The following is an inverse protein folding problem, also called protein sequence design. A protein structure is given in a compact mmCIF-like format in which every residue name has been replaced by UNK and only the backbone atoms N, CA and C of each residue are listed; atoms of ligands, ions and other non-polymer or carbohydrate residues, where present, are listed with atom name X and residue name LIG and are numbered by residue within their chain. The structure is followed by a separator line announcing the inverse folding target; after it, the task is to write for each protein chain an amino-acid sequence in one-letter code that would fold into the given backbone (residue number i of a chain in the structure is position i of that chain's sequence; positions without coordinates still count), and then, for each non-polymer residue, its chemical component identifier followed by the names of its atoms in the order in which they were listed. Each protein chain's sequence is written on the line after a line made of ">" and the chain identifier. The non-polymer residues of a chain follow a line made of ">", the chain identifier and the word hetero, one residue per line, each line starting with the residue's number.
data_IF_688749211004
#
_entry.id   IF_688749211004
#
_cell.length_a   1.000
_cell.length_b   1.000
_cell.length_c   1.000
_cell.angle_alpha   90.00
_cell.angle_beta   90.00
_cell.angle_gamma   90.00
#
_symmetry.space_group_name_H-M   'P 1'
#
loop_
_entity.id
_entity.type
_entity.pdbx_description
1 polymer ?
#
# COMPACT_ATOMS: atom_id res chain seq x y z
N UNK A 1 7.13 -12.48 16.32
CA UNK A 1 5.77 -12.50 16.51
C UNK A 1 5.58 -10.85 15.04
N UNK A 2 4.77 -11.56 13.81
CA UNK A 2 4.68 -10.57 12.95
C UNK A 2 3.22 -9.30 13.74
N UNK A 3 3.75 -8.45 13.61
CA UNK A 3 2.10 -7.44 13.93
C UNK A 3 1.87 -6.76 13.31
N UNK A 4 2.27 -7.14 11.64
CA UNK A 4 1.25 -6.97 10.65
C UNK A 4 0.66 -7.70 10.10
N UNK A 5 -0.22 -7.31 9.17
CA UNK A 5 -0.87 -8.28 8.22
C UNK A 5 -0.11 -8.11 7.61
N UNK A 6 0.61 -9.97 6.82
CA UNK A 6 1.25 -10.05 5.70
C UNK A 6 0.50 -10.10 4.32
N UNK A 7 -0.60 -9.83 4.16
CA UNK A 7 -1.09 -9.12 2.95
C UNK A 7 -1.04 -8.14 2.50
N UNK A 8 -1.02 -7.94 0.97
CA UNK A 8 -1.19 -6.44 0.85
C UNK A 8 -2.24 -5.66 0.75
N UNK A 9 -2.64 -5.22 2.14
CA UNK A 9 -3.94 -5.03 2.30
C UNK A 9 -4.31 -3.16 2.65
N UNK A 10 -3.53 -2.95 2.41
CA UNK A 10 -2.93 -1.16 2.91
C UNK A 10 -3.01 -0.76 4.17
N UNK A 11 -2.46 -1.60 5.19
CA UNK A 11 -3.09 -1.38 6.69
C UNK A 11 -2.10 -0.07 7.09
N UNK A 12 -1.01 0.75 6.30
CA UNK A 12 -0.23 1.98 6.08
C UNK A 12 -1.65 2.64 5.97
N UNK A 13 -2.34 2.80 5.36
CA UNK A 13 -3.48 3.23 5.13
C UNK A 13 -4.86 3.59 6.17
N UNK A 14 -5.28 2.26 6.54
CA UNK A 14 -6.24 1.49 7.37
C UNK A 14 -6.11 1.21 8.17
N UNK A 15 -4.91 0.77 9.25
CA UNK A 15 -4.81 0.28 10.51
C UNK A 15 -4.49 -1.30 10.29
N UNK A 16 -3.80 -1.94 11.19
CA UNK A 16 -3.89 -3.62 10.53
C UNK A 16 -4.91 -3.58 11.99
N UNK A 17 -5.10 -3.13 12.85
CA UNK A 17 -6.70 -3.56 13.51
C UNK A 17 -8.02 -2.94 13.47
N UNK A 18 -8.83 -3.60 13.42
CA UNK A 18 -10.35 -3.27 13.28
C UNK A 18 -10.57 -1.82 13.79
N UNK A 19 -10.00 -1.77 14.89
CA UNK A 19 -9.81 -0.56 16.23
C UNK A 19 -9.47 1.21 15.50
N UNK A 20 -8.19 0.44 14.78
CA UNK A 20 -7.57 1.31 14.28
C UNK A 20 -8.15 1.92 13.34
N UNK A 21 -8.88 0.89 12.30
CA UNK A 21 -9.27 1.46 11.21
C UNK A 21 -10.65 2.28 11.44
N UNK A 22 -11.19 2.22 12.35
CA UNK A 22 -12.86 2.57 12.93
C UNK A 22 -12.35 4.01 13.19
N UNK A 23 -11.03 4.38 13.82
CA UNK A 23 -10.42 5.47 14.65
C UNK A 23 -10.40 6.68 13.38
N UNK A 24 -9.56 6.13 12.53
CA UNK A 24 -9.71 7.10 10.77
C UNK A 24 -10.82 7.29 10.65
N UNK A 25 -11.97 6.64 10.46
CA UNK A 25 -12.99 6.73 9.83
C UNK A 25 -13.16 8.29 10.33
N UNK A 26 -14.52 9.16 9.47
CA UNK A 26 -14.88 10.29 9.48
C UNK A 26 -16.26 10.02 10.10
N UNK A 27 -16.82 8.59 9.77
CA UNK A 27 -17.94 8.03 10.15
C UNK A 27 -19.32 8.40 8.94
N UNK A 28 -19.08 9.38 7.92
CA UNK A 28 -19.94 9.95 7.12
C UNK A 28 -19.19 9.87 5.65
N UNK A 29 -20.08 9.64 4.50
CA UNK A 29 -20.06 9.21 3.32
C UNK A 29 -19.30 8.34 3.32
N UNK A 30 -18.40 7.40 3.97
CA UNK A 30 -17.46 6.54 4.16
C UNK A 30 -16.17 7.19 3.93
N UNK A 31 -16.01 8.04 4.37
CA UNK A 31 -14.63 8.69 4.54
C UNK A 31 -13.72 8.38 5.29
N UNK A 32 -12.47 8.78 5.44
CA UNK A 32 -11.20 8.30 6.59
C UNK A 32 -10.75 9.86 6.52
N UNK A 33 -9.87 10.49 7.61
CA UNK A 33 -8.96 11.35 7.94
C UNK A 33 -7.72 11.17 7.19
N UNK A 34 -7.50 12.32 6.44
CA UNK A 34 -6.05 12.25 6.23
C UNK A 34 -5.36 12.86 7.08
N UNK A 35 -3.94 11.87 7.36
CA UNK A 35 -2.70 12.14 8.15
C UNK A 35 -2.60 14.08 7.88
N UNK A 36 -2.34 14.63 9.06
CA UNK A 36 -1.37 15.45 9.17
C UNK A 36 -0.37 15.69 8.35
N UNK A 37 0.20 16.82 7.57
CA UNK A 37 1.53 17.07 6.94
C UNK A 37 1.43 18.30 8.25
N UNK A 38 1.98 17.81 8.70
CA UNK A 38 3.06 18.82 9.83
C UNK A 38 4.44 18.73 8.94
N UNK A 39 4.75 19.64 8.32
CA UNK A 39 6.42 20.04 8.31
C UNK A 39 6.60 20.99 9.20
N UNK A 40 6.94 20.69 10.66
CA UNK A 40 7.80 21.24 11.47
C UNK A 40 9.06 21.54 11.16
N UNK A 41 9.91 22.69 10.47
CA UNK A 41 11.50 22.82 10.79
C UNK A 41 11.27 23.06 11.69
N UNK A 42 12.86 22.63 12.23
CA UNK A 42 13.83 21.99 11.27
C UNK A 42 13.85 20.94 10.99
N UNK A 43 13.84 20.22 9.59
CA UNK A 43 13.41 18.68 9.05
C UNK A 43 14.95 18.06 9.71
N UNK A 44 14.70 17.23 10.42
CA UNK A 44 15.28 16.16 11.22
C UNK A 44 16.24 15.26 9.75
N UNK A 45 17.67 15.91 9.15
CA UNK A 45 18.03 14.95 8.23
C UNK A 45 18.00 13.36 8.65
N UNK A 46 18.08 13.19 9.30
CA UNK A 46 17.78 11.14 9.71
C UNK A 46 16.39 10.72 9.40
N UNK A 47 15.31 11.55 9.28
CA UNK A 47 13.60 11.26 8.75
C UNK A 47 12.68 11.19 7.60
N UNK A 48 14.20 11.29 6.58
CA UNK A 48 13.07 11.09 5.32
C UNK A 48 12.18 10.06 4.49
N UNK A 49 12.39 8.99 5.58
CA UNK A 49 11.58 7.96 5.02
C UNK A 49 10.11 8.07 5.78
N UNK A 50 10.11 8.77 7.04
CA UNK A 50 8.89 8.74 7.91
C UNK A 50 8.21 9.86 7.28
N UNK A 51 9.13 11.04 6.54
CA UNK A 51 7.70 11.95 5.88
C UNK A 51 7.78 11.10 4.18
N UNK A 52 8.56 10.47 3.70
CA UNK A 52 7.46 9.76 2.51
C UNK A 52 6.67 9.03 2.97
N UNK A 53 6.56 7.88 4.11
CA UNK A 53 5.61 7.20 3.93
C UNK A 53 4.01 7.75 4.62
N UNK A 54 4.62 9.19 5.53
CA UNK A 54 3.11 9.98 5.49
C UNK A 54 2.73 10.86 4.19
N UNK A 55 3.56 11.06 3.05
CA UNK A 55 3.09 11.51 1.79
C UNK A 55 2.10 10.15 0.78
N UNK A 56 2.79 8.99 0.99
CA UNK A 56 1.96 7.99 0.73
C UNK A 56 0.88 7.61 1.44
N UNK A 57 0.64 7.73 2.59
CA UNK A 57 -0.42 7.25 3.52
C UNK A 57 -1.72 8.55 3.09
N UNK A 58 -0.96 10.20 2.75
CA UNK A 58 -2.09 11.02 2.56
C UNK A 58 -2.59 11.16 0.87
N UNK A 59 -2.01 10.73 -0.27
CA UNK A 59 -2.23 10.26 -1.26
C UNK A 59 -3.20 9.33 -1.14
N UNK A 60 -2.90 7.96 -0.31
CA UNK A 60 -3.60 6.74 -0.62
C UNK A 60 -5.51 7.41 0.26
N UNK A 61 -4.98 8.13 1.56
CA UNK A 61 -6.13 8.55 1.69
C UNK A 61 -7.07 9.56 0.75
N UNK A 62 -6.29 10.08 0.19
CA UNK A 62 -7.05 11.21 -1.06
C UNK A 62 -7.83 10.38 -1.71
N UNK A 63 -7.14 9.28 -2.45
CA UNK A 63 -7.57 8.23 -3.58
C UNK A 63 -9.26 7.72 -2.91
N UNK A 64 -8.89 7.10 -1.63
CA UNK A 64 -10.01 6.80 -0.54
C UNK A 64 -11.10 7.65 -1.14
N UNK A 65 -11.21 8.77 -0.46
CA UNK A 65 -12.23 9.72 -0.05
C UNK A 65 -12.55 10.19 -1.57
N UNK A 66 -12.13 10.18 -2.24
CA UNK A 66 -12.07 10.51 -3.94
C UNK A 66 -13.39 9.19 -4.54
N UNK A 67 -12.87 7.91 -4.71
CA UNK A 67 -13.43 6.93 -4.11
C UNK A 67 -14.83 7.04 -3.74
N UNK A 68 -14.90 7.10 -2.95
CA UNK A 68 -16.22 6.75 -1.77
C UNK A 68 -17.53 8.02 -2.49
N UNK A 69 -16.66 9.39 -2.40
CA UNK A 69 -18.02 10.29 -3.27
C UNK A 69 -17.85 9.91 -4.61
N UNK A 70 -17.44 8.96 -5.25
CA UNK A 70 -18.01 8.30 -6.65
C UNK A 70 -18.71 7.57 -6.13
N UNK A 71 -18.47 6.61 -5.81
CA UNK A 71 -19.21 5.66 -5.09
C UNK A 71 -20.84 6.04 -4.94
N UNK A 72 -20.48 7.02 -3.59
CA UNK A 72 -22.05 7.37 -3.44
C UNK A 72 -23.08 8.25 -4.57
N UNK A 73 -22.31 8.66 -4.84
CA UNK A 73 -22.75 9.51 -5.95
C UNK A 73 -23.78 8.37 -7.17
N UNK A 74 -22.80 7.21 -7.37
CA UNK A 74 -23.50 6.01 -8.33
C UNK A 74 -24.63 4.99 -7.86
N UNK A 75 -24.39 5.25 -6.36
CA UNK A 75 -25.57 4.23 -5.49
C UNK A 75 -25.77 5.10 -4.06
N UNK A 76 -26.75 5.97 -4.38
CA UNK A 76 -27.67 7.00 -3.64
C UNK A 76 -27.59 5.91 -2.28
N UNK A 77 -28.47 4.90 -2.55
CA UNK A 77 -29.05 3.91 -1.09
C UNK A 77 -27.64 3.03 -0.25
N UNK A 78 -26.68 3.51 -0.45
CA UNK A 78 -25.52 2.74 -0.20
C UNK A 78 -25.24 3.84 1.32
N UNK A 79 -25.49 3.17 2.55
CA UNK A 79 -24.77 3.33 3.82
C UNK A 79 -23.14 3.97 4.02
N UNK A 80 -22.78 4.19 5.24
CA UNK A 80 -21.60 4.94 5.40
C UNK A 80 -20.54 3.61 5.46
N UNK A 81 -20.67 2.68 5.81
CA UNK A 81 -20.15 1.07 6.00
C UNK A 81 -19.81 0.55 4.44
N UNK A 82 -20.85 0.57 3.67
CA UNK A 82 -20.58 0.03 2.50
C UNK A 82 -19.76 0.76 1.65
N UNK A 83 -20.28 2.09 1.86
CA UNK A 83 -19.05 3.41 1.27
C UNK A 83 -18.00 2.67 1.58
N UNK A 84 -17.46 3.10 2.90
CA UNK A 84 -15.91 2.54 3.15
C UNK A 84 -15.75 1.04 3.04
N UNK A 85 -16.33 0.16 2.77
CA UNK A 85 -15.85 -1.06 2.65
C UNK A 85 -15.53 -1.63 1.31
N UNK A 86 -16.19 -0.29 0.24
CA UNK A 86 -16.06 -0.63 -1.22
C UNK A 86 -14.98 0.15 -1.55
N UNK A 87 -14.58 1.34 -0.94
CA UNK A 87 -13.65 2.12 -1.47
C UNK A 87 -12.54 1.24 -1.11
N UNK A 88 -12.21 1.44 0.54
CA UNK A 88 -11.29 0.16 0.71
C UNK A 88 -10.86 -0.89 -0.21
N UNK A 89 -11.95 -1.78 -0.79
CA UNK A 89 -11.34 -2.92 -1.40
C UNK A 89 -10.96 -2.45 -2.93
N UNK A 90 -11.67 -1.04 -3.60
CA UNK A 90 -10.54 -0.58 -4.51
C UNK A 90 -9.66 0.49 -4.55
N UNK A 91 -9.11 0.53 -3.29
CA UNK A 91 -7.82 1.08 -3.07
C UNK A 91 -7.17 -0.12 -2.43
N UNK A 92 -6.66 -1.18 -2.09
CA UNK A 92 -6.70 -2.03 -1.98
C UNK A 92 -5.99 -2.74 -3.29
N UNK A 93 -6.99 -2.78 -4.35
CA UNK A 93 -6.69 -3.54 -5.81
C UNK A 93 -5.67 -3.29 -6.14
N UNK A 94 -6.00 -1.34 -6.03
CA UNK A 94 -4.91 -0.61 -6.85
C UNK A 94 -3.55 -0.61 -6.26
N UNK A 95 -3.34 -0.60 -5.32
CA UNK A 95 -1.90 -1.17 -3.99
C UNK A 95 -1.20 -2.33 -5.10
N UNK A 96 -1.86 -3.30 -5.06
CA UNK A 96 -1.32 -4.64 -5.50
C UNK A 96 -1.26 -4.68 -6.86
N UNK A 97 -2.46 -4.26 -7.70
CA UNK A 97 -2.23 -3.52 -9.10
C UNK A 97 -0.66 -3.10 -9.54
N UNK A 98 -0.69 -2.34 -8.92
CA UNK A 98 0.65 -1.35 -8.92
C UNK A 98 1.91 -1.89 -8.34
N UNK A 99 2.12 -2.52 -7.16
CA UNK A 99 3.09 -3.58 -6.28
C UNK A 99 3.44 -4.56 -7.51
N UNK A 100 2.13 -5.25 -8.37
CA UNK A 100 2.22 -7.11 -8.66
C UNK A 100 3.43 -6.00 -10.27
N UNK A 101 2.59 -5.85 -10.78
CA UNK A 101 2.55 -5.41 -12.16
C UNK A 101 3.29 -4.08 -12.60
N UNK A 102 3.52 -2.99 -11.75
CA UNK A 102 4.43 -2.28 -12.05
C UNK A 102 6.24 -2.12 -11.11
N UNK A 103 5.59 -2.67 -9.71
CA UNK A 103 6.67 -2.17 -9.63
C UNK A 103 7.51 -3.50 -9.09
N UNK A 104 6.95 -4.58 -8.74
CA UNK A 104 7.90 -5.96 -9.02
C UNK A 104 8.53 -6.18 -10.41
N UNK A 105 7.92 -6.29 -11.67
CA UNK A 105 9.17 -6.55 -12.42
C UNK A 105 10.17 -5.18 -13.00
N UNK A 106 10.22 -4.23 -12.38
CA UNK A 106 11.36 -3.27 -12.26
C UNK A 106 12.42 -3.70 -11.57
N UNK A 107 11.88 -4.22 -10.24
CA UNK A 107 12.86 -4.78 -8.77
C UNK A 107 13.45 -6.03 -9.68
N UNK A 108 12.85 -6.73 -9.94
CA UNK A 108 13.20 -8.60 -10.00
C UNK A 108 13.98 -8.69 -11.53
N UNK A 109 13.08 -7.73 -12.10
CA UNK A 109 13.36 -7.99 -14.47
C UNK A 109 12.76 -8.98 -14.82
N UNK A 110 12.52 -8.92 -15.53
CA UNK A 110 12.30 -9.92 -16.43
C UNK A 110 12.19 -11.26 -16.35
N UNK A 111 13.20 -11.64 -16.41
CA UNK A 111 13.85 -13.03 -16.34
C UNK A 111 13.23 -13.98 -14.56
N UNK A 112 13.13 -13.04 -14.34
CA UNK A 112 13.31 -13.82 -12.68
C UNK A 112 11.57 -13.62 -12.71
N UNK A 113 10.75 -12.56 -13.12
CA UNK A 113 9.77 -12.97 -13.06
C UNK A 113 8.57 -13.60 -14.29
N UNK A 114 9.37 -14.41 -14.96
CA UNK A 114 8.77 -15.35 -16.04
C UNK A 114 9.55 -16.49 -15.09
N UNK A 115 10.27 -16.71 -14.82
CA UNK A 115 10.62 -17.96 -14.26
C UNK A 115 9.74 -18.58 -12.86
N UNK A 116 9.47 -17.44 -12.62
CA UNK A 116 8.63 -17.57 -10.93
C UNK A 116 6.92 -17.66 -11.70
N UNK A 117 6.70 -17.17 -12.68
CA UNK A 117 4.90 -17.18 -13.21
C UNK A 117 5.19 -16.07 -12.76
N UNK A 118 5.27 -14.76 -12.33
CA UNK A 118 4.97 -13.91 -11.53
C UNK A 118 4.04 -12.58 -12.16
N UNK A 119 4.42 -12.81 -13.63
CA UNK A 119 3.32 -12.17 -14.59
C UNK A 119 1.93 -12.84 -14.63
N UNK A 120 1.37 -12.11 -14.08
CA UNK A 120 -0.38 -12.60 -14.08
C UNK A 120 -0.72 -12.58 -15.23
N UNK A 121 -1.36 -13.29 -16.03
CA UNK A 121 -2.28 -13.00 -16.81
C UNK A 121 -3.71 -12.52 -16.75
N UNK A 122 -4.07 -10.88 -16.80
CA UNK A 122 -5.22 -10.49 -16.38
C UNK A 122 -6.55 -10.66 -16.98
N UNK A 123 -6.51 -12.01 -17.50
CA UNK A 123 -7.55 -12.50 -18.05
C UNK A 123 -8.47 -13.90 -17.23
N UNK A 124 -7.91 -13.91 -15.77
CA UNK A 124 -8.58 -15.40 -15.51
C UNK A 124 -8.29 -15.10 -14.03
N UNK A 125 -8.89 -13.61 -13.28
CA UNK A 125 -9.10 -12.71 -12.24
C UNK A 125 -9.58 -13.86 -10.90
N UNK A 126 -10.76 -15.09 -11.52
CA UNK A 126 -11.11 -16.32 -10.31
C UNK A 126 -10.44 -17.42 -9.68
N UNK A 127 -9.44 -17.70 -10.41
CA UNK A 127 -8.57 -18.84 -9.68
C UNK A 127 -7.35 -19.05 -8.88
N UNK A 128 -7.07 -17.59 -8.98
CA UNK A 128 -5.69 -17.76 -8.04
C UNK A 128 -5.63 -17.87 -6.48
N UNK A 129 -7.21 -18.04 -5.72
CA UNK A 129 -6.71 -18.25 -4.49
C UNK A 129 -6.63 -19.79 -3.88
N UNK A 130 -5.61 -20.16 -3.66
CA UNK A 130 -5.02 -21.81 -3.06
C UNK A 130 -5.34 -21.12 -1.74
N UNK A 131 -6.82 -21.88 -1.18
CA UNK A 131 -6.89 -22.10 0.38
C UNK A 131 -5.60 -22.63 0.63
N UNK A 132 -5.08 -23.20 0.45
CA UNK A 132 -3.80 -24.59 1.15
C UNK A 132 -2.10 -23.44 1.23
N UNK A 133 -2.19 -22.45 0.40
CA UNK A 133 -1.44 -21.44 0.50
C UNK A 133 -1.10 -20.90 2.33
N UNK A 134 -0.39 -20.81 2.92
CA UNK A 134 -0.27 -20.19 4.33
C UNK A 134 0.75 -18.76 3.73
N UNK A 135 -0.24 -17.47 3.77
CA UNK A 135 0.27 -16.29 3.48
C UNK A 135 0.97 -15.63 4.37
N UNK A 136 1.71 -16.18 5.33
CA UNK A 136 2.63 -15.92 6.14
C UNK A 136 3.86 -15.08 5.99
N UNK A 137 4.20 -13.82 6.38
CA UNK A 137 5.78 -13.42 5.96
C UNK A 137 6.71 -14.46 6.45
N UNK A 138 7.69 -14.64 5.86
CA UNK A 138 8.67 -15.23 5.64
C UNK A 138 9.91 -14.74 6.49
N UNK A 139 10.08 -15.23 7.70
CA UNK A 139 11.01 -14.64 8.63
C UNK A 139 12.56 -14.17 7.83
N UNK A 140 13.08 -14.58 6.91
CA UNK A 140 13.88 -14.86 5.59
C UNK A 140 13.33 -13.32 4.82
N UNK A 141 12.46 -13.23 4.27
CA UNK A 141 11.58 -11.81 3.66
C UNK A 141 12.06 -10.75 4.70
N UNK A 142 11.52 -11.09 6.09
CA UNK A 142 12.02 -9.92 6.83
C UNK A 142 13.43 -9.27 7.73
N UNK A 143 13.78 -10.25 7.62
CA UNK A 143 15.01 -9.98 8.39
C UNK A 143 16.33 -10.06 6.86
N UNK A 144 15.94 -10.38 5.50
CA UNK A 144 17.17 -10.19 4.94
C UNK A 144 16.27 -9.08 3.32
N UNK A 145 15.54 -9.27 2.81
CA UNK A 145 15.01 -8.51 1.57
C UNK A 145 14.50 -7.13 2.06
N UNK A 146 14.03 -7.09 3.23
CA UNK A 146 12.96 -6.10 3.62
C UNK A 146 14.53 -4.84 4.08
N UNK A 147 15.16 -5.45 4.44
CA UNK A 147 16.60 -4.77 5.33
C UNK A 147 17.29 -4.18 3.98
N UNK A 148 17.43 -5.32 3.16
CA UNK A 148 18.40 -4.97 1.80
C UNK A 148 18.02 -3.71 0.71
N UNK A 149 16.87 -3.78 0.87
CA UNK A 149 15.90 -3.19 -0.54
C UNK A 149 16.09 -1.76 0.04
N UNK A 150 15.95 -1.78 1.75
CA UNK A 150 16.14 0.14 2.46
C UNK A 150 17.34 0.64 1.91
N UNK A 151 18.24 -0.49 2.79
CA UNK A 151 19.99 0.24 2.77
C UNK A 151 20.32 0.42 0.96
N UNK A 152 19.44 -0.60 -0.02
CA UNK A 152 20.43 -0.12 -1.38
C UNK A 152 19.71 1.28 -1.91
N UNK A 153 18.79 1.54 -1.80
CA UNK A 153 17.93 2.76 -2.15
C UNK A 153 18.36 3.86 -1.24
N UNK A 154 18.62 3.69 0.22
CA UNK A 154 19.11 4.74 0.77
C UNK A 154 20.78 5.27 0.63
N UNK A 155 21.32 4.57 0.14
CA UNK A 155 22.92 4.63 0.04
C UNK A 155 23.22 5.05 -1.81
N UNK A 156 22.58 4.58 -2.58
CA UNK A 156 21.68 5.24 -4.20
C UNK A 156 22.09 6.63 -4.02
N UNK A 157 21.56 7.34 -2.91
CA UNK A 157 21.20 8.70 -3.51
C UNK A 157 22.47 9.46 -3.16
N UNK A 158 23.60 9.09 -2.89
CA UNK A 158 24.79 10.27 -2.63
C UNK A 158 25.69 9.67 -3.31
N UNK A 159 25.58 9.19 -4.30
CA UNK A 159 26.59 9.09 -5.67
C UNK A 159 25.42 9.54 -7.03
N UNK A 160 24.60 10.02 -7.41
CA UNK A 160 23.81 10.32 -8.56
C UNK A 160 24.41 11.69 -8.64
N UNK A 161 25.07 12.63 -8.26
CA UNK A 161 25.12 14.06 -8.48
C UNK A 161 27.08 14.14 -9.15
N UNK A 162 27.49 13.42 -9.54
CA UNK A 162 28.12 13.02 -10.72
C UNK A 162 28.08 11.94 -11.95
N UNK A 163 27.64 13.02 -12.92
CA UNK A 163 27.41 13.14 -14.29
C UNK A 163 26.05 13.26 -15.08
N UNK A 164 26.49 15.04 -14.73
CA UNK A 164 25.51 15.75 -16.44
C UNK A 164 26.96 16.57 -16.65
#
# INVERSE_FOLDING_TARGET
>A
MNLASSFIDAEGVYGSTPEEAAARRIGKHGKITKPDMVFEPPFPTEDHARHSNRLLERVWATQHNRLAAVLEKLNPSWDDEQLFQEARRIVIAQIQFVTLNEYLPLLLGEETMAKYELSGDTSEFAEFYHTKIKPGTLNSFAAGIGEVLVFHFALTSKNFFFLV
#
